data_IF_068194337711
#
_entry.id   IF_068194337711
#
_cell.length_a   1.000
_cell.length_b   1.000
_cell.length_c   1.000
_cell.angle_alpha   90.00
_cell.angle_beta   90.00
_cell.angle_gamma   90.00
#
_symmetry.space_group_name_H-M   'P 1'
#
loop_
_entity.id
_entity.type
_entity.pdbx_description
1 polymer ?
#
# COMPACT_ATOMS: atom_id res chain seq x y z
N UNK A 1 25.38 27.32 47.34
CA UNK A 1 26.47 27.67 46.57
C UNK A 1 27.33 26.74 46.65
N UNK A 2 27.12 26.33 45.73
CA UNK A 2 28.23 25.20 45.02
C UNK A 2 27.84 24.09 43.59
N UNK A 3 29.18 24.17 43.03
CA UNK A 3 29.41 24.65 41.26
C UNK A 3 28.78 23.77 40.85
N UNK A 4 28.45 24.07 39.39
CA UNK A 4 28.42 23.53 37.97
C UNK A 4 29.51 23.19 37.31
N UNK A 5 29.63 21.79 36.56
CA UNK A 5 30.74 21.59 36.08
C UNK A 5 29.69 20.97 34.54
N UNK A 6 30.42 22.15 33.89
CA UNK A 6 30.35 21.55 32.49
C UNK A 6 31.45 20.53 32.19
N UNK A 7 30.49 19.44 30.97
CA UNK A 7 31.96 18.75 30.37
C UNK A 7 31.11 18.98 29.13
N UNK A 8 32.26 19.60 28.16
CA UNK A 8 32.56 19.60 26.35
C UNK A 8 32.85 18.52 26.03
N UNK A 9 32.94 17.77 25.10
CA UNK A 9 33.45 17.03 24.19
C UNK A 9 33.86 17.98 22.85
N UNK A 10 35.02 17.81 22.65
CA UNK A 10 36.07 18.55 21.26
C UNK A 10 35.35 17.81 19.98
N UNK A 11 35.36 18.42 19.22
CA UNK A 11 34.74 18.29 18.01
C UNK A 11 36.64 18.10 17.20
N UNK A 12 37.18 17.35 16.85
CA UNK A 12 37.91 16.25 15.78
C UNK A 12 37.80 16.54 14.52
N UNK A 13 38.34 17.22 13.41
CA UNK A 13 37.63 17.36 12.16
C UNK A 13 38.21 16.05 11.65
N UNK A 14 36.94 15.75 10.65
CA UNK A 14 37.18 14.68 9.26
C UNK A 14 36.78 15.25 8.26
N UNK A 15 37.14 15.56 7.46
CA UNK A 15 36.66 16.14 5.88
C UNK A 15 35.59 14.93 5.39
N UNK A 16 35.01 15.03 4.82
CA UNK A 16 34.21 14.16 4.23
C UNK A 16 34.28 13.90 2.80
N UNK A 17 34.89 12.72 2.09
CA UNK A 17 35.11 12.33 1.03
C UNK A 17 33.58 12.53 0.13
N UNK A 18 33.74 13.18 -1.07
CA UNK A 18 32.25 13.09 -1.90
C UNK A 18 32.60 12.02 -2.59
N UNK A 19 31.20 11.14 -2.26
CA UNK A 19 31.19 10.17 -2.85
C UNK A 19 29.48 10.37 -3.23
N UNK A 20 29.73 11.17 -4.81
CA UNK A 20 28.74 11.23 -5.74
C UNK A 20 27.79 9.98 -5.76
N UNK A 21 26.40 9.67 -5.43
CA UNK A 21 25.35 9.67 -5.94
C UNK A 21 24.14 10.16 -5.28
N UNK A 22 23.47 10.06 -6.34
CA UNK A 22 22.34 10.84 -6.49
C UNK A 22 20.98 10.27 -5.26
N UNK A 23 21.10 10.79 -4.12
CA UNK A 23 20.29 10.10 -3.19
C UNK A 23 19.20 11.36 -2.93
N UNK A 24 18.34 10.33 -3.57
CA UNK A 24 16.83 11.48 -3.00
C UNK A 24 16.77 11.76 -1.57
N UNK A 25 16.86 12.86 -1.23
CA UNK A 25 17.24 13.35 0.47
C UNK A 25 15.80 13.28 0.63
N UNK A 26 15.20 11.65 1.59
CA UNK A 26 14.25 12.17 2.42
C UNK A 26 14.47 12.68 3.80
N UNK A 27 14.39 13.74 3.95
CA UNK A 27 14.15 14.73 5.13
C UNK A 27 13.17 13.73 6.28
N UNK A 28 13.57 13.52 7.12
CA UNK A 28 12.53 13.03 8.44
C UNK A 28 11.92 14.10 9.28
N UNK A 29 10.65 14.50 8.96
CA UNK A 29 9.87 15.11 9.74
C UNK A 29 8.72 14.49 10.35
N UNK A 30 8.57 14.06 11.22
CA UNK A 30 7.28 13.15 12.05
C UNK A 30 6.29 14.53 12.61
N UNK A 31 5.23 14.14 12.34
CA UNK A 31 4.53 12.98 12.54
C UNK A 31 3.48 13.06 11.16
N UNK A 32 4.06 12.54 10.19
CA UNK A 32 3.21 12.12 9.09
C UNK A 32 3.12 10.31 9.32
N UNK A 33 2.14 10.19 9.96
CA UNK A 33 2.25 8.47 10.09
C UNK A 33 1.74 7.52 8.74
N UNK A 34 1.67 8.07 7.69
CA UNK A 34 0.70 7.81 6.49
C UNK A 34 1.73 8.23 4.91
N UNK A 35 2.75 7.33 4.71
CA UNK A 35 3.23 7.13 3.97
C UNK A 35 3.53 5.81 3.56
N UNK A 36 2.72 5.38 3.04
CA UNK A 36 3.18 3.99 2.88
C UNK A 36 4.17 3.69 1.31
N UNK A 37 5.02 3.26 1.71
CA UNK A 37 5.49 2.81 0.24
C UNK A 37 5.12 2.08 -0.64
N UNK A 38 5.17 2.58 -2.25
CA UNK A 38 4.91 1.28 -2.90
C UNK A 38 5.84 0.40 -3.62
N UNK A 39 5.79 -0.50 -3.82
CA UNK A 39 6.85 -2.09 -4.28
C UNK A 39 5.49 -2.62 -5.34
N UNK A 40 6.64 -2.78 -6.59
CA UNK A 40 5.83 -3.67 -7.36
C UNK A 40 6.97 -4.97 -7.43
N UNK A 41 5.84 -6.35 -7.44
CA UNK A 41 6.59 -7.10 -7.39
C UNK A 41 5.76 -8.62 -8.31
N UNK A 42 6.59 -8.96 -9.47
CA UNK A 42 6.30 -9.80 -10.25
C UNK A 42 6.04 -10.99 -10.32
N UNK A 43 5.78 -12.00 -10.02
CA UNK A 43 5.62 -13.87 -10.08
C UNK A 43 5.57 -13.89 -11.65
N UNK A 44 6.05 -15.15 -11.15
CA UNK A 44 6.34 -15.73 -13.09
C UNK A 44 5.13 -16.59 -13.04
N UNK A 45 4.35 -16.68 -11.89
CA UNK A 45 2.77 -17.13 -12.44
C UNK A 45 1.91 -17.04 -10.88
N UNK A 46 0.71 -17.18 -11.07
CA UNK A 46 -0.66 -17.50 -9.65
C UNK A 46 -0.05 -18.26 -8.81
N UNK A 47 0.60 -19.56 -9.69
CA UNK A 47 0.75 -20.96 -8.55
C UNK A 47 2.29 -20.56 -7.77
N UNK A 48 3.00 -19.64 -8.28
CA UNK A 48 4.32 -18.71 -7.72
C UNK A 48 3.75 -18.33 -6.76
N UNK A 49 2.84 -17.14 -6.61
CA UNK A 49 2.49 -16.34 -5.34
C UNK A 49 1.62 -16.85 -4.75
N UNK A 50 0.70 -18.36 -4.77
CA UNK A 50 0.03 -18.60 -3.91
C UNK A 50 1.27 -19.49 -2.91
N UNK A 51 2.25 -19.83 -3.55
CA UNK A 51 3.24 -20.84 -2.88
C UNK A 51 4.26 -19.61 -1.91
N UNK A 52 3.97 -18.46 -2.57
CA UNK A 52 5.11 -17.45 -1.83
C UNK A 52 4.10 -16.58 -0.42
N UNK A 53 2.79 -16.46 -0.76
CA UNK A 53 1.76 -16.15 0.43
C UNK A 53 2.01 -17.03 1.41
N UNK A 54 1.88 -18.65 1.41
CA UNK A 54 2.17 -19.36 2.53
C UNK A 54 3.59 -19.35 3.27
N UNK A 55 4.54 -18.88 3.16
CA UNK A 55 5.60 -18.74 3.64
C UNK A 55 5.37 -18.27 5.43
N UNK A 56 5.78 -18.76 6.22
CA UNK A 56 5.20 -18.81 7.96
C UNK A 56 5.17 -17.82 8.10
N UNK A 57 6.11 -17.12 7.78
CA UNK A 57 6.63 -15.80 8.25
C UNK A 57 6.24 -14.35 7.77
N UNK A 58 5.44 -14.84 6.82
CA UNK A 58 4.86 -13.57 6.26
C UNK A 58 5.15 -13.22 4.60
N UNK A 59 5.11 -12.23 3.78
CA UNK A 59 5.59 -11.98 2.34
C UNK A 59 6.72 -11.45 2.52
N UNK A 60 7.84 -12.12 2.25
CA UNK A 60 9.16 -11.65 1.75
C UNK A 60 9.30 -11.34 0.30
N UNK A 61 10.45 -9.75 0.57
CA UNK A 61 10.60 -8.97 -0.93
C UNK A 61 12.47 -9.24 -0.86
N UNK A 62 12.94 -9.85 -1.37
CA UNK A 62 13.84 -10.13 -1.36
C UNK A 62 14.89 -8.60 -2.21
N UNK A 63 15.07 -7.15 -1.32
CA UNK A 63 15.38 -6.35 -1.40
C UNK A 63 15.97 -5.36 -0.47
N UNK A 64 17.36 -5.49 0.02
CA UNK A 64 17.68 -4.59 1.16
C UNK A 64 17.60 -3.41 1.02
N UNK A 65 17.30 -2.82 -0.45
CA UNK A 65 17.29 -1.38 -0.17
C UNK A 65 16.21 -0.79 0.02
N UNK A 66 14.95 -1.44 0.20
CA UNK A 66 13.38 -0.97 0.44
C UNK A 66 13.60 -0.64 1.44
N UNK A 67 12.75 1.04 1.67
CA UNK A 67 12.66 2.10 2.63
C UNK A 67 11.67 1.14 3.88
N UNK A 68 11.97 1.70 4.83
CA UNK A 68 11.12 1.90 6.54
C UNK A 68 11.98 0.22 7.36
N UNK A 69 11.60 1.00 8.50
CA UNK A 69 11.90 0.00 10.09
C UNK A 69 10.83 -0.83 9.88
N UNK A 70 10.76 -1.86 10.95
CA UNK A 70 9.57 -2.45 11.61
C UNK A 70 8.29 -2.01 11.80
N UNK A 71 7.04 -2.00 11.66
CA UNK A 71 5.86 -1.39 11.96
C UNK A 71 5.73 -0.49 10.34
N UNK A 72 6.27 0.15 10.11
CA UNK A 72 6.36 0.97 8.48
C UNK A 72 5.56 0.46 7.64
N UNK A 73 4.73 1.62 7.15
CA UNK A 73 3.91 0.86 5.96
C UNK A 73 4.01 0.56 4.78
N UNK A 74 3.74 -0.51 4.23
CA UNK A 74 4.12 -0.78 2.77
C UNK A 74 2.86 -1.29 1.98
N UNK A 75 2.64 -0.82 0.54
CA UNK A 75 1.62 -1.76 -0.62
C UNK A 75 2.29 -2.53 -1.22
N UNK A 76 1.98 -3.66 -1.61
CA UNK A 76 2.93 -3.90 -3.06
C UNK A 76 1.32 -4.20 -4.14
N UNK A 77 1.98 -3.48 -5.24
CA UNK A 77 1.11 -4.20 -6.49
C UNK A 77 2.09 -5.38 -7.02
N UNK A 78 1.03 -6.37 -6.72
CA UNK A 78 1.40 -8.32 -7.47
C UNK A 78 1.01 -7.88 -8.61
N UNK A 79 2.09 -8.54 -9.96
CA UNK A 79 1.53 -8.63 -11.13
C UNK A 79 1.82 -10.66 -10.97
N UNK A 80 0.93 -10.78 -12.01
CA UNK A 80 0.87 -12.40 -12.25
C UNK A 80 0.58 -12.40 -14.12
N UNK A 81 1.26 -13.28 -15.21
CA UNK A 81 0.99 -13.46 -16.60
C UNK A 81 -0.04 -13.39 -16.90
N UNK A 82 -0.77 -14.32 -15.68
CA UNK A 82 -2.45 -14.89 -16.16
C UNK A 82 -3.57 -14.08 -16.06
N UNK A 83 -3.35 -13.00 -15.73
CA UNK A 83 -4.47 -11.68 -15.68
C UNK A 83 -3.83 -10.21 -15.46
N UNK A 84 -4.57 -9.67 -16.14
CA UNK A 84 -3.98 -7.74 -16.13
C UNK A 84 -4.67 -7.33 -14.43
N UNK A 85 -5.39 -7.77 -13.82
CA UNK A 85 -5.23 -7.95 -12.48
C UNK A 85 -4.45 -6.91 -11.79
N UNK A 86 -4.16 -6.23 -11.30
CA UNK A 86 -2.75 -5.91 -10.17
C UNK A 86 -3.28 -5.28 -9.37
N UNK A 87 -3.46 -6.93 -8.33
CA UNK A 87 -3.67 -6.59 -6.94
C UNK A 87 -2.58 -5.54 -5.95
N UNK A 88 -3.51 -5.38 -4.83
CA UNK A 88 -3.33 -4.36 -3.90
C UNK A 88 -2.80 -5.03 -2.86
N UNK A 89 -2.17 -5.23 -2.11
CA UNK A 89 -1.47 -5.64 -0.97
C UNK A 89 -1.11 -4.77 0.36
N UNK A 90 -2.00 -3.79 1.21
CA UNK A 90 -1.64 -3.57 2.09
C UNK A 90 -1.04 -3.84 3.20
N UNK A 91 -0.11 -3.66 3.54
CA UNK A 91 0.67 -4.35 5.09
C UNK A 91 1.65 -3.38 5.61
N UNK A 92 2.59 -3.86 6.67
CA UNK A 92 3.49 -3.53 7.17
C UNK A 92 5.03 -4.44 7.24
N UNK A 93 5.69 -3.84 7.68
CA UNK A 93 7.23 -4.61 7.62
C UNK A 93 7.08 -4.95 9.07
N UNK A 94 7.18 -6.25 9.03
CA UNK A 94 7.57 -7.12 10.36
C UNK A 94 9.01 -7.10 10.44
N UNK A 95 9.63 -7.50 9.72
CA UNK A 95 11.31 -7.15 10.27
C UNK A 95 12.30 -6.98 8.92
N UNK A 96 13.28 -7.02 9.42
CA UNK A 96 14.35 -6.67 8.26
C UNK A 96 15.28 -7.99 8.87
N UNK A 97 15.74 -8.37 7.45
CA UNK A 97 17.32 -9.63 7.52
C UNK A 97 18.04 -9.51 6.81
N UNK A 98 19.01 -9.79 6.36
CA UNK A 98 20.28 -10.31 5.42
C UNK A 98 19.05 -10.82 4.08
N UNK A 99 19.32 -9.87 3.25
CA UNK A 99 18.70 -10.70 1.85
C UNK A 99 17.46 -9.84 1.74
N UNK A 100 16.63 -9.10 2.48
CA UNK A 100 15.25 -8.40 2.49
C UNK A 100 14.43 -8.04 3.39
N UNK A 101 13.22 -8.21 3.30
CA UNK A 101 11.96 -7.78 4.03
C UNK A 101 11.06 -8.42 4.45
N UNK A 102 10.54 -9.62 5.49
CA UNK A 102 9.37 -9.70 5.99
C UNK A 102 8.37 -8.75 5.72
N UNK A 103 6.98 -8.90 5.63
CA UNK A 103 5.40 -8.49 5.46
C UNK A 103 4.79 -8.70 6.00
N UNK A 104 4.05 -8.14 6.73
CA UNK A 104 2.70 -8.63 7.60
C UNK A 104 1.70 -7.84 6.50
N UNK A 105 0.83 -8.83 5.83
CA UNK A 105 0.01 -8.30 5.02
C UNK A 105 -1.43 -9.45 5.76
N UNK A 106 -2.13 -8.31 6.43
CA UNK A 106 -3.23 -9.03 6.73
C UNK A 106 -4.15 -9.75 5.84
N UNK A 107 -3.95 -11.03 6.01
CA UNK A 107 -4.34 -12.06 5.00
C UNK A 107 -4.80 -11.68 3.46
N UNK A 108 -3.78 -11.74 2.72
CA UNK A 108 -4.23 -12.52 1.31
C UNK A 108 -5.67 -13.56 1.85
N UNK A 109 -6.78 -13.19 1.43
CA UNK A 109 -7.75 -14.17 1.37
C UNK A 109 -8.87 -13.99 0.76
N UNK A 110 -9.30 -15.10 -0.11
CA UNK A 110 -8.76 -16.29 -0.43
C UNK A 110 -7.98 -16.03 -2.17
N UNK A 111 -7.03 -16.80 -2.51
CA UNK A 111 -6.22 -16.85 -3.52
C UNK A 111 -7.39 -17.64 -4.45
N UNK A 112 -8.62 -17.89 -4.15
CA UNK A 112 -10.15 -17.98 -4.96
C UNK A 112 -10.15 -16.66 -5.25
N UNK A 113 -10.32 -15.48 -5.08
CA UNK A 113 -10.33 -14.46 -5.83
C UNK A 113 -9.35 -13.93 -6.92
N UNK A 114 -8.23 -14.57 -6.94
CA UNK A 114 -7.04 -14.80 -7.84
C UNK A 114 -6.91 -15.29 -8.92
N UNK A 115 -7.43 -16.35 -9.22
CA UNK A 115 -7.89 -17.39 -9.74
C UNK A 115 -8.65 -16.58 -10.68
N UNK A 116 -8.27 -16.45 -11.55
CA UNK A 116 -9.05 -15.25 -12.73
C UNK A 116 -9.99 -16.08 -13.24
N UNK A 117 -11.06 -15.50 -12.98
CA UNK A 117 -12.81 -16.04 -13.60
C UNK A 117 -12.53 -15.29 -14.78
N UNK A 118 -12.52 -16.56 -15.86
CA UNK A 118 -12.27 -16.16 -16.85
C UNK A 118 -14.19 -15.34 -17.75
N UNK A 119 -15.22 -15.55 -16.38
CA UNK A 119 -16.07 -14.53 -17.24
C UNK A 119 -16.32 -13.39 -15.85
N UNK A 120 -15.38 -13.61 -15.19
CA UNK A 120 -15.42 -12.58 -14.29
C UNK A 120 -15.32 -11.13 -14.70
N UNK A 121 -15.70 -9.79 -13.92
CA UNK A 121 -15.34 -8.20 -14.95
C UNK A 121 -14.50 -8.08 -14.61
N UNK A 122 -13.41 -7.86 -15.87
CA UNK A 122 -12.15 -7.52 -16.42
C UNK A 122 -12.32 -5.77 -15.86
N UNK A 123 -11.29 -5.55 -14.98
CA UNK A 123 -11.05 -4.22 -14.63
C UNK A 123 -11.16 -2.93 -16.23
N UNK A 124 -11.83 -2.58 -16.28
CA UNK A 124 -11.22 -1.33 -17.60
C UNK A 124 -10.38 -0.52 -16.94
N UNK A 125 -10.07 -0.10 -15.60
CA UNK A 125 -9.76 1.42 -15.40
C UNK A 125 -8.36 0.84 -14.74
N UNK A 126 -7.12 1.31 -14.45
CA UNK A 126 -6.22 0.80 -13.51
C UNK A 126 -6.35 1.22 -11.83
N UNK A 127 -6.43 0.60 -11.04
CA UNK A 127 -5.84 1.13 -9.96
C UNK A 127 -4.74 1.34 -9.07
N UNK A 128 -5.13 2.73 -8.41
CA UNK A 128 -3.59 2.83 -7.93
C UNK A 128 -3.95 2.67 -6.44
N UNK A 129 -2.65 2.57 -5.95
CA UNK A 129 -3.02 2.35 -4.03
C UNK A 129 -2.94 3.66 -4.04
N UNK A 130 -3.65 4.03 -2.59
CA UNK A 130 -3.28 5.14 -2.15
C UNK A 130 -3.33 5.01 -0.79
N UNK A 131 -3.30 5.50 0.67
CA UNK A 131 -3.46 5.57 1.83
C UNK A 131 -4.42 7.27 2.29
N UNK A 132 -5.27 8.00 1.41
CA UNK A 132 -5.87 8.89 1.50
C UNK A 132 -6.63 9.14 2.48
N UNK A 133 -6.54 10.20 3.55
CA UNK A 133 -7.88 9.93 4.64
C UNK A 133 -9.04 10.12 3.22
N UNK A 134 -10.82 10.05 3.81
CA UNK A 134 -11.45 10.19 3.11
C UNK A 134 -12.62 10.10 4.31
N UNK A 135 -13.53 11.53 3.99
CA UNK A 135 -14.55 11.59 5.08
C UNK A 135 -15.93 11.24 3.38
N UNK A 136 -16.55 10.63 4.68
CA UNK A 136 -18.16 9.16 3.87
C UNK A 136 -19.16 10.17 4.45
N UNK A 137 -19.37 10.96 3.43
CA UNK A 137 -21.14 11.20 3.81
C UNK A 137 -22.16 10.33 3.24
N UNK A 138 -22.76 9.54 3.95
CA UNK A 138 -23.68 8.35 3.40
C UNK A 138 -24.90 8.84 3.73
N UNK A 139 -26.13 8.64 2.91
CA UNK A 139 -27.22 9.24 2.75
C UNK A 139 -28.49 9.10 3.50
N UNK A 140 -28.31 10.00 4.65
CA UNK A 140 -29.09 9.99 5.76
C UNK A 140 -28.58 9.95 7.30
N UNK A 141 -26.75 9.60 7.25
CA UNK A 141 -26.25 9.40 8.09
C UNK A 141 -25.28 10.38 8.38
N UNK A 142 -24.79 10.34 9.86
CA UNK A 142 -23.59 11.34 9.97
C UNK A 142 -22.17 11.21 9.31
N UNK A 143 -21.49 11.92 8.90
CA UNK A 143 -20.01 11.87 8.24
C UNK A 143 -19.65 10.87 9.35
N UNK A 144 -18.26 10.30 8.47
CA UNK A 144 -17.09 9.86 9.20
C UNK A 144 -16.15 9.22 8.25
N UNK A 145 -14.74 9.40 9.10
CA UNK A 145 -13.40 9.05 8.36
C UNK A 145 -13.02 8.18 8.14
N UNK A 146 -12.61 7.65 7.33
CA UNK A 146 -11.78 6.31 6.97
C UNK A 146 -10.82 6.21 5.71
N UNK A 147 -10.37 5.72 5.51
CA UNK A 147 -9.14 5.67 4.66
C UNK A 147 -9.56 5.05 3.34
N UNK A 148 -9.05 5.81 2.00
CA UNK A 148 -8.90 5.09 0.47
C UNK A 148 -8.07 3.96 0.18
N UNK A 149 -8.01 3.07 -0.07
CA UNK A 149 -7.31 1.69 -0.31
C UNK A 149 -6.77 2.11 -1.62
N UNK A 150 -7.16 2.58 -2.25
CA UNK A 150 -6.87 2.61 -3.90
C UNK A 150 -8.21 3.30 -4.44
N UNK A 151 -7.85 4.12 -6.02
CA UNK A 151 -8.29 4.90 -6.45
C UNK A 151 -8.30 4.30 -7.93
N UNK A 152 -8.94 4.87 -8.80
CA UNK A 152 -8.92 4.51 -10.84
C UNK A 152 -9.84 5.64 -10.97
N UNK A 153 -10.06 5.61 -12.62
CA UNK A 153 -10.85 7.30 -12.94
C UNK A 153 -12.23 7.02 -12.68
N UNK A 154 -12.87 5.37 -12.31
CA UNK A 154 -13.83 5.00 -12.14
C UNK A 154 -13.97 4.84 -11.01
N UNK A 155 -13.83 4.95 -9.86
CA UNK A 155 -13.56 3.80 -8.87
C UNK A 155 -12.68 4.26 -7.71
N UNK A 156 -13.45 3.92 -6.37
CA UNK A 156 -12.76 4.06 -4.92
C UNK A 156 -13.12 2.42 -4.17
N UNK A 157 -11.85 2.65 -3.44
CA UNK A 157 -12.27 1.63 -2.64
C UNK A 157 -11.92 1.79 -0.94
N UNK A 158 -12.30 1.79 -0.49
CA UNK A 158 -12.74 2.34 1.02
C UNK A 158 -12.43 1.09 2.32
N UNK A 159 -11.56 1.15 3.01
CA UNK A 159 -11.93 0.31 4.28
C UNK A 159 -12.64 1.16 5.09
N UNK A 160 -13.74 0.56 6.02
CA UNK A 160 -14.40 1.26 6.77
C UNK A 160 -15.22 0.15 7.85
N UNK A 161 -14.69 0.30 9.13
CA UNK A 161 -15.70 -0.21 10.24
C UNK A 161 -17.48 -0.44 10.19
N UNK A 162 -17.80 0.89 9.61
CA UNK A 162 -18.97 1.56 9.49
C UNK A 162 -20.23 1.18 8.42
N UNK A 163 -20.99 1.29 8.01
CA UNK A 163 -21.94 1.31 7.05
C UNK A 163 -21.96 2.02 5.90
N UNK A 164 -21.31 2.21 4.94
CA UNK A 164 -21.36 2.73 3.76
C UNK A 164 -22.88 3.14 3.26
N UNK A 165 -23.47 2.19 3.12
CA UNK A 165 -24.86 1.91 2.46
C UNK A 165 -24.74 0.59 1.91
N UNK A 166 -25.99 0.13 1.04
CA UNK A 166 -26.08 -1.08 -0.05
C UNK A 166 -25.86 -0.82 -1.47
N UNK A 167 -25.56 -2.07 -2.17
CA UNK A 167 -25.25 -1.48 -3.45
C UNK A 167 -26.24 -0.84 -3.96
N UNK A 168 -26.28 -0.19 -4.84
CA UNK A 168 -26.56 1.32 -5.94
C UNK A 168 -27.00 2.44 -4.83
N UNK A 169 -27.26 2.43 -3.54
CA UNK A 169 -26.88 4.16 -2.91
C UNK A 169 -25.71 4.71 -3.31
N UNK A 170 -26.56 5.80 -3.39
CA UNK A 170 -25.61 7.24 -3.97
C UNK A 170 -24.48 7.63 -2.63
N UNK A 171 -23.60 8.16 -2.53
CA UNK A 171 -22.80 8.78 -1.30
C UNK A 171 -22.18 9.58 -1.94
N UNK A 172 -21.79 10.52 -1.34
CA UNK A 172 -20.69 11.87 -1.03
C UNK A 172 -19.46 11.70 -0.61
N UNK A 173 -18.26 12.03 -1.15
CA UNK A 173 -16.86 11.49 -0.32
C UNK A 173 -16.07 12.71 -0.69
N UNK A 174 -15.12 12.94 0.21
CA UNK A 174 -14.16 13.80 0.42
C UNK A 174 -12.67 12.93 0.71
N UNK A 175 -11.62 13.12 -0.75
CA UNK A 175 -10.41 12.59 -0.52
C UNK A 175 -9.26 13.87 0.32
N UNK A 176 -9.10 13.26 1.43
CA UNK A 176 -7.92 14.34 2.11
C UNK A 176 -6.51 13.64 1.81
N UNK A 177 -5.55 14.57 1.41
CA UNK A 177 -4.03 14.30 1.18
C UNK A 177 -3.43 14.90 2.36
N UNK A 178 -2.46 14.08 2.97
CA UNK A 178 -1.29 14.66 3.91
C UNK A 178 -0.20 15.79 2.88
N UNK A 179 -0.40 15.78 1.74
CA UNK A 179 0.18 16.67 1.11
C UNK A 179 -0.56 17.80 1.10
N UNK A 180 0.42 19.06 1.52
CA UNK A 180 -0.49 20.04 1.58
C UNK A 180 -0.72 21.25 0.25
N UNK A 181 -0.13 20.58 -1.08
CA UNK A 181 -0.41 20.97 -2.22
C UNK A 181 -1.11 20.75 -2.72
N UNK A 182 -2.14 19.68 -2.17
CA UNK A 182 -2.88 18.63 -3.09
C UNK A 182 -4.61 19.58 -2.10
N UNK A 183 -5.41 20.12 -2.77
CA UNK A 183 -6.55 20.43 -2.14
C UNK A 183 -7.58 19.59 -1.72
N UNK A 184 -8.52 18.98 -0.90
CA UNK A 184 -9.58 18.06 -0.50
C UNK A 184 -10.45 17.94 -2.24
N UNK A 185 -10.73 16.87 -2.37
CA UNK A 185 -10.75 16.41 -3.62
C UNK A 185 -12.18 15.54 -2.99
N UNK A 186 -13.18 16.43 -3.52
CA UNK A 186 -14.96 16.07 -3.51
C UNK A 186 -15.31 15.01 -5.07
N UNK A 187 -16.08 13.58 -4.51
CA UNK A 187 -16.94 13.64 -5.74
C UNK A 187 -18.25 12.94 -4.99
N UNK A 188 -19.45 12.71 -6.14
CA UNK A 188 -20.21 11.92 -5.89
C UNK A 188 -19.96 10.38 -6.64
N UNK A 189 -20.69 9.37 -5.54
CA UNK A 189 -20.41 7.78 -6.18
C UNK A 189 -21.78 6.94 -5.90
N UNK A 190 -21.45 5.63 -6.54
CA UNK A 190 -22.54 4.98 -5.94
C UNK A 190 -21.81 3.62 -5.64
N UNK A 191 -22.69 3.03 -4.12
CA UNK A 191 -22.05 1.80 -3.81
C UNK A 191 -21.75 0.80 -4.63
N UNK A 192 -21.16 0.01 -5.29
CA UNK A 192 -20.93 -1.18 -6.28
C UNK A 192 -21.07 -2.38 -5.46
N UNK A 193 -20.73 -2.64 -4.05
CA UNK A 193 -20.12 -3.89 -3.42
C UNK A 193 -19.37 -2.98 -2.29
N UNK A 194 -20.24 -3.70 -0.79
CA UNK A 194 -19.34 -3.81 0.59
C UNK A 194 -19.69 -5.06 1.29
N UNK A 195 -18.13 -5.48 1.83
CA UNK A 195 -18.07 -6.57 2.23
C UNK A 195 -16.31 -6.56 2.85
N UNK A 196 -16.37 -7.46 4.60
CA UNK A 196 -15.33 -7.68 4.95
C UNK A 196 -14.53 -6.34 5.18
N UNK A 197 -15.26 -5.25 5.49
CA UNK A 197 -14.65 -3.86 6.10
C UNK A 197 -14.29 -3.13 4.76
N UNK A 198 -14.46 -3.42 3.64
CA UNK A 198 -14.09 -2.40 2.57
C UNK A 198 -15.65 -1.83 2.10
N UNK A 199 -15.74 -0.95 1.24
CA UNK A 199 -16.89 -0.61 0.09
C UNK A 199 -16.11 -0.28 -1.11
N UNK A 200 -16.76 -0.60 -2.25
CA UNK A 200 -16.14 -0.61 -3.41
C UNK A 200 -17.39 0.87 -3.95
N UNK A 201 -16.78 1.67 -4.19
CA UNK A 201 -17.97 3.19 -4.71
C UNK A 201 -17.19 3.36 -6.38
N UNK A 202 -18.27 3.14 -7.38
CA UNK A 202 -17.96 4.08 -8.56
C UNK A 202 -18.33 5.16 -8.20
N UNK A 203 -17.31 5.80 -9.22
CA UNK A 203 -16.98 7.69 -9.17
C UNK A 203 -17.97 7.73 -10.01
N UNK A 204 -18.64 8.78 -10.05
CA UNK A 204 -19.52 9.17 -10.45
C UNK A 204 -19.39 10.76 -11.27
N UNK A 205 -19.40 11.67 -10.38
CA UNK A 205 -19.14 13.25 -10.18
C UNK A 205 -17.97 13.44 -9.66
N UNK A 206 -16.82 13.48 -10.29
CA UNK A 206 -15.54 13.71 -9.36
C UNK A 206 -15.03 15.13 -9.42
N UNK A 207 -14.50 15.50 -8.41
CA UNK A 207 -14.00 17.10 -8.73
C UNK A 207 -12.61 17.23 -9.93
N UNK A 208 -12.29 18.31 -9.86
CA UNK A 208 -10.86 18.21 -10.50
C UNK A 208 -9.71 18.08 -9.93
N UNK A 209 -10.21 18.69 -8.59
CA UNK A 209 -8.89 17.94 -7.41
C UNK A 209 -8.64 16.28 -7.46
N UNK A 210 -9.96 15.70 -7.76
CA UNK A 210 -10.09 14.26 -7.78
C UNK A 210 -9.06 13.78 -9.17
N UNK A 211 -8.67 15.10 -10.50
CA UNK A 211 -8.51 14.24 -11.31
C UNK A 211 -6.49 14.86 -10.61
N UNK A 212 -6.88 15.80 -10.25
CA UNK A 212 -4.65 15.96 -9.51
C UNK A 212 -4.64 14.74 -8.75
N UNK A 213 -5.11 14.48 -7.51
CA UNK A 213 -4.77 13.21 -6.72
C UNK A 213 -4.96 11.64 -7.44
N UNK A 214 -5.26 11.32 -8.42
CA UNK A 214 -5.19 10.34 -9.62
C UNK A 214 -3.96 10.85 -10.25
N UNK A 215 -3.67 11.76 -10.42
CA UNK A 215 -2.32 12.23 -11.90
C UNK A 215 -1.30 11.90 -10.32
N UNK A 216 -0.85 12.70 -9.31
CA UNK A 216 -0.10 12.36 -8.31
C UNK A 216 0.35 11.19 -7.66
N UNK A 217 -0.98 10.07 -7.61
CA UNK A 217 -1.08 9.09 -7.47
C UNK A 217 -0.52 8.05 -8.32
N UNK A 218 -0.88 8.45 -9.82
CA UNK A 218 -0.14 7.84 -11.02
C UNK A 218 1.78 8.14 -11.10
N UNK A 219 1.87 9.50 -10.50
CA UNK A 219 3.58 9.79 -10.48
C UNK A 219 4.46 9.51 -9.77
N UNK A 220 3.56 8.74 -8.39
CA UNK A 220 4.58 8.51 -7.23
C UNK A 220 4.14 6.61 -7.76
N UNK A 221 3.49 6.76 -8.18
CA UNK A 221 3.39 4.69 -9.10
C UNK A 221 4.57 4.34 -9.97
N UNK A 222 4.67 5.67 -10.95
CA UNK A 222 5.35 5.34 -12.17
C UNK A 222 7.14 5.77 -12.27
N UNK A 223 6.90 5.78 -10.81
CA UNK A 223 9.02 5.93 -10.41
C UNK A 223 9.12 4.47 -9.43
N UNK A 224 8.44 3.66 -9.35
CA UNK A 224 8.36 2.36 -8.76
C UNK A 224 8.64 1.82 -9.35
N UNK A 225 9.95 1.20 -9.44
CA UNK A 225 10.74 0.11 -10.26
C UNK A 225 10.21 -1.45 -9.67
N UNK A 226 9.84 -2.13 -10.89
CA UNK A 226 9.64 -3.65 -10.36
C UNK A 226 10.51 -4.67 -10.42
N UNK A 227 10.34 -5.33 -8.95
CA UNK A 227 11.44 -6.34 -8.70
C UNK A 227 10.37 -7.54 -9.09
N UNK A 228 11.73 -8.74 -9.87
CA UNK A 228 11.21 -10.18 -10.17
C UNK A 228 11.19 -10.88 -9.07
N UNK A 229 10.22 -12.13 -9.42
CA UNK A 229 10.15 -13.15 -8.21
C UNK A 229 11.34 -13.81 -8.74
N UNK A 230 12.31 -14.38 -7.91
CA UNK A 230 13.50 -14.33 -7.98
C UNK A 230 13.46 -16.31 -7.88
N UNK A 231 13.92 -16.58 -8.80
CA UNK A 231 14.35 -18.45 -9.15
C UNK A 231 14.64 -18.87 -7.56
N UNK A 232 15.46 -18.34 -6.51
CA UNK A 232 15.94 -18.41 -5.45
C UNK A 232 15.08 -18.59 -4.28
N UNK A 233 14.29 -18.11 -4.92
CA UNK A 233 12.70 -18.06 -3.50
C UNK A 233 12.70 -19.12 -2.76
N UNK A 234 13.05 -18.90 -2.18
CA UNK A 234 12.92 -20.02 -0.80
C UNK A 234 11.27 -21.13 -1.08
N UNK A 235 9.95 -20.19 -1.14
CA UNK A 235 8.86 -20.68 -1.66
C UNK A 235 8.81 -21.20 -2.65
N UNK A 236 9.85 -21.65 -3.68
CA UNK A 236 10.45 -22.66 -4.73
C UNK A 236 11.26 -24.10 -4.49
N UNK A 237 10.96 -24.14 -2.96
CA UNK A 237 12.00 -25.28 -2.38
C UNK A 237 11.27 -26.60 -2.12
N UNK A 238 10.02 -26.00 -2.37
CA UNK A 238 9.20 -27.52 -1.76
C UNK A 238 8.91 -28.24 -0.22
N UNK A 239 7.72 -28.44 -0.04
CA UNK A 239 7.25 -28.85 1.20
C UNK A 239 7.48 -28.33 2.67
N UNK A 240 8.49 -28.05 2.97
CA UNK A 240 9.20 -27.67 4.33
C UNK A 240 8.09 -26.29 4.89
N UNK A 241 7.27 -25.28 3.91
CA UNK A 241 7.18 -24.23 4.29
C UNK A 241 6.09 -24.08 5.00
N UNK A 242 5.19 -25.02 5.04
CA UNK A 242 4.27 -25.04 6.03
C UNK A 242 4.77 -24.68 7.13
N UNK A 243 4.46 -23.63 8.22
CA UNK A 243 4.79 -23.04 9.12
C UNK A 243 3.47 -23.75 10.22
N UNK A 244 3.52 -25.27 10.36
CA UNK A 244 2.82 -25.80 11.60
C UNK A 244 3.92 -25.02 12.59
N UNK A 245 3.38 -24.36 13.34
CA UNK A 245 3.42 -24.12 14.77
C UNK A 245 3.44 -25.47 15.62
N UNK A 246 4.44 -25.56 15.65
CA UNK A 246 4.45 -27.07 16.82
C UNK A 246 3.73 -26.56 18.31
N UNK A 247 2.96 -27.27 19.23
CA UNK A 247 2.14 -26.83 20.31
C UNK A 247 2.63 -26.18 21.19
#
# INVERSE_FOLDING_TARGET
MLQARRIRPRLTGGRPVALGGSLIRWQPIFPVLDESWPVRYRFESLGALQRHLRLGAGFFLPDEALPGGPGARVIVEVAVPETSDRPLLHGRVRERLQGGIWLDLPSARPAARWEPDPNGPRRQHRRLACELFVEVHPRGGEPWLCRALDLSDRGLRIATGLETGIRGDEVAATLISSNDHLAPAGLRGRVVWSASHETGIEVLNPSPQFQEMLGAAAGRWALVEEIEHSRDCTCLQGDSATGQRHP
#
